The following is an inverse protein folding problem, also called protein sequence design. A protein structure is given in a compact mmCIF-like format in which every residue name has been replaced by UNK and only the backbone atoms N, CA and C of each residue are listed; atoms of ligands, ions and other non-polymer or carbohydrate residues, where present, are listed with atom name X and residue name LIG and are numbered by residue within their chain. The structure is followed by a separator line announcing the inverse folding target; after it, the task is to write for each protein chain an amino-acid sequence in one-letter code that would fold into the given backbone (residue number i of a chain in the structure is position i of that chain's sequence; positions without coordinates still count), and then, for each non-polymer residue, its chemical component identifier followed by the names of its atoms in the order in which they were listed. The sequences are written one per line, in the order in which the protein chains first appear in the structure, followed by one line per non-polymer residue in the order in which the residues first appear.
data_IF_576869165014
#
_entry.id   IF_576869165014
#
_cell.length_a   1.000
_cell.length_b   1.000
_cell.length_c   1.000
_cell.angle_alpha   90.00
_cell.angle_beta   90.00
_cell.angle_gamma   90.00
#
_symmetry.space_group_name_H-M   'P 1'
#
loop_
_entity.id
_entity.type
_entity.pdbx_description
1 polymer ?
#
# COMPACT_ATOMS: atom_id res chain seq x y z
N UNK A 1 -5.86 6.40 -6.67
CA UNK A 1 -4.87 5.90 -7.33
C UNK A 1 -3.77 6.45 -6.55
N UNK A 2 -2.55 6.00 -6.25
CA UNK A 2 -1.11 6.40 -5.81
C UNK A 2 -0.30 6.83 -7.33
N UNK A 3 0.88 7.60 -6.90
CA UNK A 3 2.42 7.62 -7.56
C UNK A 3 3.15 6.77 -7.44
N UNK A 4 3.65 6.42 -8.28
CA UNK A 4 4.98 5.50 -8.20
C UNK A 4 5.60 6.13 -7.18
N UNK A 5 5.90 7.53 -7.21
CA UNK A 5 7.11 8.35 -6.68
C UNK A 5 6.52 8.79 -4.97
N UNK A 6 5.25 8.35 -4.62
CA UNK A 6 4.93 8.34 -3.46
C UNK A 6 5.38 7.83 -2.49
N UNK A 7 5.85 9.02 -1.34
CA UNK A 7 6.64 8.10 -0.04
C UNK A 7 5.98 7.09 0.50
N UNK A 8 6.43 5.67 0.27
CA UNK A 8 5.93 4.07 0.55
C UNK A 8 4.90 4.57 1.95
N UNK A 9 5.88 5.19 3.44
CA UNK A 9 5.01 5.43 4.37
C UNK A 9 3.41 6.60 4.25
N UNK A 10 3.53 6.84 3.36
CA UNK A 10 2.60 8.42 2.88
C UNK A 10 1.24 7.49 1.99
N UNK A 11 1.82 7.08 0.95
CA UNK A 11 1.09 5.85 0.25
C UNK A 11 0.17 5.01 0.89
N UNK A 12 0.88 3.90 2.16
CA UNK A 12 0.51 3.22 3.11
C UNK A 12 -1.03 3.63 3.89
N UNK A 13 -0.86 4.83 4.73
CA UNK A 13 -1.77 5.88 5.17
C UNK A 13 -3.00 5.97 4.32
N UNK A 14 -2.51 6.30 2.68
CA UNK A 14 -3.76 6.58 1.89
C UNK A 14 -4.37 5.54 1.60
N UNK A 15 -3.80 4.27 1.75
CA UNK A 15 -4.55 3.22 1.64
C UNK A 15 -5.38 2.81 2.72
N UNK A 16 -4.69 2.87 3.71
CA UNK A 16 -5.40 2.06 5.06
C UNK A 16 -6.59 3.37 5.27
N UNK A 17 -6.45 4.63 4.98
CA UNK A 17 -7.51 5.53 5.39
C UNK A 17 -8.10 5.59 4.35
N UNK A 18 -8.17 4.95 3.14
CA UNK A 18 -9.56 4.33 2.25
C UNK A 18 -10.23 3.50 2.43
N UNK A 19 -10.41 2.40 3.51
CA UNK A 19 -10.48 1.20 3.54
C UNK A 19 -10.55 0.56 2.37
N UNK A 20 -9.79 0.84 1.25
CA UNK A 20 -9.81 -0.48 0.07
C UNK A 20 -9.06 -1.21 0.73
N UNK A 21 -9.09 -2.45 0.04
CA UNK A 21 -7.90 -3.73 -0.62
C UNK A 21 -6.82 -3.54 -0.40
N UNK A 22 -6.56 -2.62 -1.79
CA UNK A 22 -5.89 -2.19 -2.64
C UNK A 22 -5.79 -1.10 -3.28
N UNK A 23 -4.70 -0.24 -3.65
CA UNK A 23 -4.67 1.21 -4.36
C UNK A 23 -3.74 0.89 -5.75
N UNK A 24 -4.56 1.42 -6.74
CA UNK A 24 -3.57 1.38 -8.07
C UNK A 24 -2.35 2.39 -8.04
N UNK A 25 -0.98 2.04 -8.37
CA UNK A 25 0.04 2.84 -8.24
C UNK A 25 -0.07 3.31 -9.94
N UNK A 26 -0.14 4.22 -10.61
CA UNK A 26 -0.45 5.16 -11.91
C UNK A 26 0.63 6.06 -12.08
N UNK A 27 1.83 5.71 -13.38
CA UNK A 27 2.86 6.44 -13.76
C UNK A 27 1.72 7.69 -14.36
N UNK A 28 3.21 8.09 -15.67
CA UNK A 28 2.51 9.11 -16.10
C UNK A 28 1.46 8.28 -17.25
N UNK A 29 0.78 9.82 -17.71
CA UNK A 29 -0.59 9.35 -18.71
C UNK A 29 -1.82 8.55 -17.86
N UNK A 30 -1.77 7.71 -16.86
CA UNK A 30 -2.25 7.10 -16.62
C UNK A 30 -1.80 5.56 -16.21
N UNK A 31 -0.69 5.48 -17.17
CA UNK A 31 -0.21 3.93 -16.69
C UNK A 31 -0.81 2.91 -15.78
N UNK A 32 -0.97 1.74 -15.44
CA UNK A 32 -1.17 1.42 -14.44
C UNK A 32 0.45 0.79 -14.72
N UNK A 33 0.63 0.90 -13.17
CA UNK A 33 2.05 0.09 -12.98
C UNK A 33 2.32 -1.22 -12.13
N UNK A 34 1.21 -0.83 -11.13
CA UNK A 34 0.95 -2.01 -10.40
C UNK A 34 -0.32 -1.70 -9.08
N UNK A 35 0.03 -2.08 -7.52
CA UNK A 35 -1.13 -2.09 -6.65
C UNK A 35 0.03 -2.07 -5.38
N UNK A 36 -0.75 -1.24 -4.72
CA UNK A 36 -0.29 -1.28 -3.14
C UNK A 36 -1.29 -2.11 -2.70
N UNK A 37 -1.26 -3.28 -1.73
CA UNK A 37 -1.91 -3.93 -1.18
C UNK A 37 -2.29 -4.12 0.37
N UNK A 38 -3.24 -3.71 0.86
CA UNK A 38 -3.63 -3.63 2.55
C UNK A 38 -2.36 -4.43 3.60
N UNK A 39 -1.96 -5.37 2.74
CA UNK A 39 -0.97 -6.52 3.52
C UNK A 39 0.25 -6.07 3.64
N UNK A 40 0.60 -5.06 2.40
CA UNK A 40 2.13 -4.46 2.38
C UNK A 40 2.19 -3.11 2.90
N UNK A 41 0.45 -2.35 2.92
CA UNK A 41 0.90 -1.51 3.55
C UNK A 41 0.91 -0.83 5.06
N UNK A 42 0.24 -2.15 5.72
CA UNK A 42 0.41 -2.62 7.34
C UNK A 42 1.69 -2.57 7.50
N UNK A 43 2.05 -3.64 6.78
CA UNK A 43 3.52 -4.08 7.34
C UNK A 43 4.57 -3.10 6.72
N UNK A 44 4.68 -2.01 5.84
CA UNK A 44 5.24 -0.39 5.87
C UNK A 44 5.19 0.31 7.42
N UNK A 45 3.73 0.25 7.90
CA UNK A 45 3.60 1.16 8.60
C UNK A 45 3.43 0.54 10.19
N UNK A 46 3.19 -0.37 10.77
CA UNK A 46 3.19 -1.28 11.75
C UNK A 46 4.58 -1.40 12.28
N UNK A 47 4.72 -1.50 13.33
CA UNK A 47 5.68 -1.21 14.64
C UNK A 47 6.45 -3.01 14.10
N UNK A 48 7.87 -2.47 14.23
CA UNK A 48 8.53 -4.10 13.74
C UNK A 48 8.26 -5.34 14.31
N UNK A 49 7.65 -5.13 15.60
CA UNK A 49 7.28 -6.67 16.56
C UNK A 49 5.45 -7.08 15.76
N UNK A 50 5.16 -6.80 15.01
CA UNK A 50 4.46 -6.82 14.64
C UNK A 50 3.90 -7.28 12.85
N UNK A 51 4.97 -7.14 12.63
CA UNK A 51 5.17 -7.34 11.06
C UNK A 51 5.22 -9.03 10.87
N UNK A 52 5.25 -9.71 11.80
CA UNK A 52 5.02 -10.82 11.71
C UNK A 52 3.65 -11.52 12.12
N UNK A 53 2.87 -11.11 12.13
CA UNK A 53 1.42 -11.29 12.93
C UNK A 53 0.17 -10.42 11.99
N UNK A 54 0.70 -9.27 10.73
CA UNK A 54 0.22 -9.20 9.47
C UNK A 54 -0.49 -10.31 8.75
N UNK A 55 -1.38 -9.98 8.50
CA UNK A 55 -2.51 -11.08 7.83
C UNK A 55 -1.92 -11.08 6.41
N UNK A 56 -1.66 -12.00 5.52
CA UNK A 56 -1.62 -11.78 4.56
C UNK A 56 -2.33 -12.45 3.49
N UNK A 57 -3.23 -11.42 3.00
CA UNK A 57 -4.55 -11.57 1.93
C UNK A 57 -4.06 -11.64 0.74
N UNK A 58 -2.90 -11.50 0.19
CA UNK A 58 -2.31 -11.22 -1.11
C UNK A 58 -1.34 -11.97 -1.59
N UNK A 59 -0.49 -12.66 -0.95
CA UNK A 59 0.33 -13.51 -0.78
C UNK A 59 0.66 -15.00 -1.52
#
# INVERSE_FOLDING_TARGET
TLSPLDPARAASYKLLNSHLAAMPVTGREGKLLGLLTVDAAVAQVAPRNWTSQAPRIFS
#
